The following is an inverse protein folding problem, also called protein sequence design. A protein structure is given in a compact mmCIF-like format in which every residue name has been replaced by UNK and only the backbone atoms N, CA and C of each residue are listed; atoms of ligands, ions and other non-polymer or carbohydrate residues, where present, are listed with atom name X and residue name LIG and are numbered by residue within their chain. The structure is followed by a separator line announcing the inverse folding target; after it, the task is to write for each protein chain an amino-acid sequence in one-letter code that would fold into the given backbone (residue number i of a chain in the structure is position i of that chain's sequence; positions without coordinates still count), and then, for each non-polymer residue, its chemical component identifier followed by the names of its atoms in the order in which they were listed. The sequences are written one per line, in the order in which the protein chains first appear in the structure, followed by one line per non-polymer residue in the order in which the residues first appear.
data_IF_122014148204
#
_entry.id   IF_122014148204
#
_cell.length_a   1.000
_cell.length_b   1.000
_cell.length_c   1.000
_cell.angle_alpha   90.00
_cell.angle_beta   90.00
_cell.angle_gamma   90.00
#
_symmetry.space_group_name_H-M   'P 1'
#
loop_
_entity.id
_entity.type
_entity.pdbx_description
1 polymer ?
#
# COMPACT_ATOMS: atom_id res chain seq x y z
N UNK A 1 26.23 3.09 1.20
CA UNK A 1 25.40 2.30 1.95
C UNK A 1 24.21 3.06 1.64
N UNK A 2 23.43 2.26 0.84
CA UNK A 2 21.89 3.25 1.10
C UNK A 2 21.31 3.11 2.28
N UNK A 3 21.36 3.62 2.92
CA UNK A 3 20.17 3.33 4.74
C UNK A 3 18.81 3.12 4.11
N UNK A 4 18.27 2.37 5.22
CA UNK A 4 16.93 1.77 4.75
C UNK A 4 16.23 2.81 4.78
N UNK A 5 14.87 3.32 3.97
CA UNK A 5 13.91 4.36 4.25
C UNK A 5 13.85 4.51 5.99
N UNK A 6 13.12 5.66 6.03
CA UNK A 6 12.15 5.80 7.59
C UNK A 6 10.95 5.35 7.35
N UNK A 7 10.26 5.45 8.84
CA UNK A 7 9.36 5.21 8.76
C UNK A 7 8.44 6.39 7.61
N UNK A 8 8.76 7.91 8.25
CA UNK A 8 8.37 8.56 7.65
C UNK A 8 8.52 8.71 5.62
N UNK A 9 9.25 8.66 5.21
CA UNK A 9 9.41 7.92 3.73
C UNK A 9 9.07 6.48 3.24
N UNK A 10 8.46 5.86 4.31
CA UNK A 10 7.63 4.46 3.58
C UNK A 10 6.44 5.26 3.61
N UNK A 11 5.62 5.66 4.63
CA UNK A 11 4.76 6.58 5.05
C UNK A 11 4.16 7.30 3.32
N UNK A 12 5.16 8.46 3.18
CA UNK A 12 4.66 9.30 2.46
C UNK A 12 4.91 8.65 1.10
N UNK A 13 5.49 7.43 0.74
CA UNK A 13 5.18 6.81 -0.56
C UNK A 13 4.03 5.96 -0.90
N UNK A 14 3.03 5.70 0.14
CA UNK A 14 1.89 5.50 0.36
C UNK A 14 0.88 6.86 -0.06
N UNK A 15 1.19 7.63 0.67
CA UNK A 15 0.36 8.87 0.33
C UNK A 15 0.34 9.63 -1.27
N UNK A 16 1.75 10.17 -1.37
CA UNK A 16 1.71 10.30 -2.75
C UNK A 16 1.65 9.49 -3.95
N UNK A 17 1.70 7.64 -3.68
CA UNK A 17 1.46 7.27 -4.63
C UNK A 17 -0.24 7.07 -4.82
N UNK A 18 -0.72 6.61 -3.80
CA UNK A 18 -2.29 7.10 -3.92
C UNK A 18 -3.07 8.63 -4.46
N UNK A 19 -2.14 9.55 -4.22
CA UNK A 19 -2.65 11.01 -4.61
C UNK A 19 -2.10 11.22 -5.94
N UNK A 20 -0.90 10.58 -6.12
CA UNK A 20 -1.19 10.55 -7.70
C UNK A 20 -1.47 9.81 -9.09
N UNK A 21 -1.99 8.80 -8.78
CA UNK A 21 -3.22 7.76 -9.06
C UNK A 21 -4.17 8.18 -9.24
N UNK A 22 -4.98 8.70 -8.20
CA UNK A 22 -6.09 9.59 -8.26
C UNK A 22 -6.18 10.69 -8.98
N UNK A 23 -4.85 11.39 -9.02
CA UNK A 23 -4.76 12.34 -10.09
C UNK A 23 -4.99 12.49 -11.24
N UNK A 24 -4.10 11.43 -11.78
CA UNK A 24 -4.11 10.43 -12.78
C UNK A 24 -5.69 10.56 -13.45
N UNK A 25 -6.30 9.63 -12.94
CA UNK A 25 -7.42 8.91 -13.26
C UNK A 25 -8.25 10.39 -12.96
N UNK A 26 -8.31 11.08 -12.39
CA UNK A 26 -9.01 12.35 -12.15
C UNK A 26 -10.23 11.82 -11.60
N UNK A 27 -10.40 10.71 -10.79
CA UNK A 27 -11.40 10.07 -9.96
C UNK A 27 -10.83 9.18 -9.04
N UNK A 28 -11.48 9.14 -7.88
CA UNK A 28 -10.86 8.22 -6.35
C UNK A 28 -11.34 8.86 -5.49
N UNK A 29 -10.77 8.43 -4.33
CA UNK A 29 -10.77 9.20 -3.02
C UNK A 29 -9.37 8.91 -1.97
N UNK A 30 -8.64 10.16 -2.49
CA UNK A 30 -6.87 10.55 -1.84
C UNK A 30 -7.04 10.38 -0.35
N UNK A 31 -7.87 10.91 0.30
CA UNK A 31 -7.78 11.64 1.96
C UNK A 31 -7.90 10.15 2.43
N UNK A 32 -8.85 9.39 2.68
CA UNK A 32 -8.30 7.94 3.47
C UNK A 32 -6.88 7.13 3.35
N UNK A 33 -6.79 7.06 2.35
CA UNK A 33 -5.76 6.59 1.88
C UNK A 33 -4.15 7.43 2.47
N UNK A 34 -4.08 8.67 2.67
CA UNK A 34 -3.52 9.72 2.79
C UNK A 34 -3.06 9.68 4.78
N UNK A 35 -4.79 9.67 5.24
CA UNK A 35 -4.63 9.30 6.50
C UNK A 35 -4.54 8.38 7.16
N UNK A 36 -4.83 7.03 6.43
CA UNK A 36 -4.16 5.43 6.65
C UNK A 36 -2.56 5.29 6.61
N UNK A 37 -1.78 5.95 5.83
CA UNK A 37 -0.78 5.63 5.09
C UNK A 37 0.61 5.19 6.42
N UNK A 38 0.30 6.51 7.74
CA UNK A 38 1.28 5.69 8.96
C UNK A 38 0.87 4.50 9.45
N UNK A 39 -0.40 4.49 9.84
CA UNK A 39 -0.56 3.15 10.49
C UNK A 39 -0.93 1.36 9.06
N UNK A 40 -0.59 1.95 8.06
CA UNK A 40 -0.66 0.76 7.20
C UNK A 40 0.86 0.51 7.28
N UNK A 41 2.07 1.49 6.92
CA UNK A 41 3.08 1.37 7.21
C UNK A 41 3.20 0.26 8.21
N UNK A 42 3.13 0.73 9.26
CA UNK A 42 3.28 -0.20 10.56
C UNK A 42 2.55 -1.57 11.26
N UNK A 43 1.48 -1.43 10.65
CA UNK A 43 0.66 -2.45 10.24
C UNK A 43 1.05 -3.47 9.41
N UNK A 44 2.06 -3.38 8.23
CA UNK A 44 2.44 -4.34 7.26
C UNK A 44 3.82 -4.59 7.06
N UNK A 45 4.66 -3.47 8.16
CA UNK A 45 5.83 -3.65 8.48
C UNK A 45 6.51 -4.40 9.50
N UNK A 46 5.53 -4.42 10.67
CA UNK A 46 5.85 -4.71 11.77
C UNK A 46 5.23 -5.58 12.35
N UNK A 47 3.88 -6.04 11.73
CA UNK A 47 2.66 -7.35 12.39
C UNK A 47 2.49 -7.96 11.79
N UNK A 48 1.83 -7.58 10.41
CA UNK A 48 1.23 -8.82 9.52
C UNK A 48 2.42 -9.91 8.90
N UNK A 49 2.09 -11.23 8.81
CA UNK A 49 2.98 -12.08 8.10
C UNK A 49 2.38 -12.34 6.58
N UNK A 50 3.20 -12.10 5.65
CA UNK A 50 2.60 -12.00 4.04
C UNK A 50 4.24 -12.53 3.35
N UNK A 51 2.93 -13.07 1.99
CA UNK A 51 4.52 -13.39 1.27
C UNK A 51 3.70 -12.65 -0.12
N UNK A 52 4.33 -11.47 -0.47
CA UNK A 52 3.88 -10.96 -2.20
C UNK A 52 3.96 -11.84 -3.05
N UNK A 53 5.44 -12.81 -3.24
CA UNK A 53 5.82 -14.01 -3.93
C UNK A 53 5.11 -15.25 -3.61
N UNK A 54 4.46 -15.42 -2.87
CA UNK A 54 3.00 -16.60 -2.69
C UNK A 54 2.11 -16.03 -1.98
N UNK A 55 1.11 -15.16 -2.84
CA UNK A 55 -0.05 -14.71 -2.48
C UNK A 55 -1.04 -15.53 -1.55
N UNK A 56 -1.28 -16.65 -2.44
CA UNK A 56 -2.28 -17.45 -1.83
C UNK A 56 -1.83 -18.60 -0.71
N UNK A 57 -0.33 -18.56 0.17
CA UNK A 57 0.12 -19.19 1.33
C UNK A 57 -1.32 -18.81 2.44
N UNK A 58 -1.84 -20.68 2.38
CA UNK A 58 -2.36 -20.34 3.67
C UNK A 58 -2.90 -19.88 4.57
N UNK A 59 -1.86 -19.75 5.19
CA UNK A 59 -1.62 -19.30 6.74
C UNK A 59 -0.77 -17.75 6.79
N UNK A 60 -0.84 -17.33 5.61
CA UNK A 60 -0.63 -15.60 5.70
C UNK A 60 -1.71 -14.86 6.65
N UNK A 61 -1.40 -14.27 6.92
CA UNK A 61 -2.42 -12.98 7.43
C UNK A 61 -3.29 -12.08 6.71
N UNK A 62 -4.71 -11.59 6.94
CA UNK A 62 -5.61 -12.04 5.85
C UNK A 62 -5.80 -10.08 6.11
N UNK A 63 -5.23 -8.94 5.38
CA UNK A 63 -5.85 -8.16 5.39
C UNK A 63 -7.38 -7.39 4.45
N UNK A 64 -8.41 -7.09 5.69
CA UNK A 64 -9.59 -6.54 4.52
C UNK A 64 -9.87 -5.12 4.78
N UNK A 65 -9.91 -4.52 3.54
CA UNK A 65 -10.11 -3.21 3.71
C UNK A 65 -11.53 -2.98 3.43
N UNK A 66 -12.17 -2.67 4.61
CA UNK A 66 -13.84 -2.47 4.73
C UNK A 66 -14.22 -1.16 3.92
N UNK A 67 -13.44 0.29 4.45
CA UNK A 67 -13.36 1.39 3.67
C UNK A 67 -12.89 1.30 2.03
N UNK A 68 -13.58 0.63 1.06
CA UNK A 68 -13.20 -0.12 -0.18
C UNK A 68 -13.21 1.46 -1.35
N UNK A 69 -13.79 2.52 -0.68
CA UNK A 69 -13.36 3.57 -1.06
C UNK A 69 -12.21 4.26 -1.54
N UNK A 70 -11.33 3.91 -0.64
CA UNK A 70 -9.64 4.14 -0.44
C UNK A 70 -9.05 3.00 -1.01
N UNK A 71 -9.79 2.31 -1.91
CA UNK A 71 -8.87 1.41 -2.81
C UNK A 71 -7.65 1.54 -2.96
N UNK A 72 -7.03 2.86 -3.68
CA UNK A 72 -5.53 3.49 -3.37
C UNK A 72 -4.52 2.85 -2.70
N UNK A 73 -5.09 3.29 -0.93
CA UNK A 73 -4.64 2.57 -0.17
C UNK A 73 -3.82 0.95 -0.28
N UNK A 74 -4.87 -0.09 -0.48
CA UNK A 74 -4.61 -0.92 -0.58
C UNK A 74 -3.45 -1.34 -1.72
N UNK A 75 -3.95 -0.88 -3.15
CA UNK A 75 -3.30 -1.39 -4.23
C UNK A 75 -1.39 -0.27 -4.26
N UNK A 76 -1.32 0.86 -3.69
CA UNK A 76 0.07 1.37 -3.37
C UNK A 76 0.60 0.00 -2.83
N UNK A 77 0.24 -0.29 -1.40
CA UNK A 77 0.61 -1.23 -0.25
C UNK A 77 1.03 -2.37 -1.48
N UNK A 78 0.24 -3.24 -2.12
CA UNK A 78 0.29 -4.41 -3.15
C UNK A 78 1.68 -3.51 -3.97
N UNK A 79 1.60 -3.03 -4.58
CA UNK A 79 2.78 -1.99 -5.41
C UNK A 79 4.20 -2.30 -4.12
N UNK A 80 4.14 -1.69 -3.49
CA UNK A 80 4.96 -1.43 -2.74
C UNK A 80 5.72 -2.06 -1.72
N UNK A 81 4.94 -3.86 -1.69
CA UNK A 81 5.59 -4.80 -1.19
C UNK A 81 5.65 -5.76 -2.07
N UNK A 82 5.26 -5.40 -3.47
CA UNK A 82 6.31 -6.30 -4.28
C UNK A 82 4.88 -7.00 -5.13
N UNK A 83 3.85 -6.99 -5.40
CA UNK A 83 2.74 -8.12 -5.77
C UNK A 83 3.11 -8.08 -7.01
N UNK A 84 3.64 -9.24 -7.70
CA UNK A 84 3.51 -9.22 -9.16
C UNK A 84 2.44 -8.43 -10.38
N UNK A 85 1.38 -8.36 -9.92
CA UNK A 85 0.03 -8.01 -10.85
C UNK A 85 -0.13 -6.80 -10.38
N UNK A 86 1.15 -5.67 -9.23
CA UNK A 86 0.52 -4.84 -9.00
C UNK A 86 2.02 -3.45 -9.42
N UNK A 87 2.38 -4.06 -10.84
CA UNK A 87 3.29 -2.74 -11.04
C UNK A 87 3.19 -1.49 -11.35
N UNK A 88 4.12 -0.64 -11.43
CA UNK A 88 3.46 0.80 -11.27
C UNK A 88 2.61 1.43 -12.94
N UNK A 89 2.56 0.75 -13.54
CA UNK A 89 2.07 0.42 -15.23
C UNK A 89 0.51 0.56 -14.17
N UNK A 90 0.04 -0.42 -13.64
CA UNK A 90 -1.56 -0.53 -13.02
C UNK A 90 -2.30 0.17 -11.98
N UNK A 91 -1.09 1.45 -11.64
CA UNK A 91 -1.23 2.45 -10.29
C UNK A 91 -2.09 3.52 -11.50
#
# INVERSE_FOLDING_TARGET
MISSPSHQEMANAIRFLSADAVQKANSGHPGMPMGMADVATILLSSYMNFSASNPDWPDRDRLILSAGHGSMLLYSLLHLTGYKDFTIDEI
#
